data_IF_548896005953
#
_entry.id   IF_548896005953
#
_cell.length_a   1.000
_cell.length_b   1.000
_cell.length_c   1.000
_cell.angle_alpha   90.00
_cell.angle_beta   90.00
_cell.angle_gamma   90.00
#
_symmetry.space_group_name_H-M   'P 1'
#
loop_
_entity.id
_entity.type
_entity.pdbx_description
1 polymer ?
#
# COMPACT_ATOMS: atom_id res chain seq x y z
N UNK A 1 -17.94 30.29 37.84
CA UNK A 1 -17.01 28.94 38.42
C UNK A 1 -17.83 28.15 38.03
N UNK A 2 -17.28 27.36 37.50
CA UNK A 2 -15.88 26.15 37.78
C UNK A 2 -15.37 26.16 36.71
N UNK A 3 -13.88 26.67 36.37
CA UNK A 3 -12.95 26.41 35.89
C UNK A 3 -12.27 25.44 36.51
N UNK A 4 -11.57 24.44 35.68
CA UNK A 4 -10.23 23.41 35.12
C UNK A 4 -10.74 22.69 34.53
N UNK A 5 -9.94 22.01 33.80
CA UNK A 5 -8.22 21.99 33.46
C UNK A 5 -7.74 21.49 32.36
N UNK A 6 -7.04 22.10 31.18
CA UNK A 6 -5.93 21.45 30.24
C UNK A 6 -5.33 20.77 30.51
N UNK A 7 -5.19 19.30 30.37
CA UNK A 7 -4.09 18.28 30.09
C UNK A 7 -3.44 18.68 28.99
N UNK A 8 -2.02 19.12 28.98
CA UNK A 8 -1.33 18.68 27.87
C UNK A 8 -0.03 17.93 28.28
N UNK A 9 -0.28 16.57 27.86
CA UNK A 9 0.46 15.49 28.15
C UNK A 9 2.08 15.89 26.94
N UNK A 10 2.98 16.45 27.83
CA UNK A 10 4.12 17.03 27.09
C UNK A 10 4.52 15.67 27.53
N UNK A 11 5.11 15.06 26.05
CA UNK A 11 5.93 13.46 26.51
C UNK A 11 7.35 13.86 26.17
N UNK A 12 8.24 14.07 27.02
CA UNK A 12 9.98 14.14 27.47
C UNK A 12 10.85 13.11 26.60
N UNK A 13 11.49 13.74 25.71
CA UNK A 13 12.72 12.87 25.20
C UNK A 13 13.72 12.95 26.28
N UNK A 14 14.06 11.25 27.01
CA UNK A 14 14.89 11.08 27.31
C UNK A 14 15.94 10.25 26.40
N UNK A 15 17.20 11.09 25.77
CA UNK A 15 17.91 10.60 25.65
C UNK A 15 19.23 9.55 26.18
N UNK A 16 18.99 8.66 25.79
CA UNK A 16 20.14 7.38 26.74
C UNK A 16 21.44 7.50 26.05
N UNK A 17 22.33 8.54 26.41
CA UNK A 17 23.62 8.18 26.15
C UNK A 17 24.60 6.77 26.80
N UNK A 18 24.87 5.97 26.11
CA UNK A 18 25.41 4.87 26.75
C UNK A 18 27.52 4.82 25.87
N UNK A 19 27.92 4.66 27.33
CA UNK A 19 29.63 4.91 26.99
C UNK A 19 30.28 3.92 25.81
N UNK A 20 31.36 4.56 25.14
CA UNK A 20 32.32 3.91 25.23
C UNK A 20 33.00 2.95 25.80
N UNK A 21 33.62 1.91 25.53
CA UNK A 21 34.70 1.24 26.14
C UNK A 21 35.87 0.88 24.73
N UNK A 22 37.09 1.22 24.76
CA UNK A 22 37.87 0.90 24.21
C UNK A 22 38.95 0.18 25.02
N UNK A 23 39.56 -0.72 24.44
CA UNK A 23 40.41 -1.69 24.49
C UNK A 23 41.83 -1.86 23.68
N UNK A 24 42.44 -1.98 24.24
CA UNK A 24 44.07 -2.08 22.75
C UNK A 24 45.17 -3.30 23.20
N UNK A 25 45.60 -3.56 22.30
CA UNK A 25 46.94 -4.71 22.48
C UNK A 25 46.85 -5.36 23.48
N UNK A 26 47.36 -6.61 22.84
CA UNK A 26 48.39 -6.74 22.62
C UNK A 26 49.16 -7.94 21.89
N UNK A 27 49.93 -8.32 21.06
CA UNK A 27 50.86 -9.38 20.04
C UNK A 27 50.89 -10.60 20.90
N UNK A 28 50.88 -11.66 19.68
CA UNK A 28 51.79 -12.59 19.75
C UNK A 28 52.69 -13.23 18.08
N UNK A 29 53.68 -13.25 17.83
CA UNK A 29 54.42 -13.69 16.79
C UNK A 29 54.25 -15.25 16.87
N UNK A 30 54.37 -15.75 15.81
CA UNK A 30 54.99 -17.04 15.90
C UNK A 30 54.89 -17.57 14.02
N UNK A 31 56.30 -17.60 13.84
CA UNK A 31 57.18 -17.69 12.60
C UNK A 31 57.37 -19.30 12.08
N UNK A 32 56.79 -19.32 11.20
CA UNK A 32 57.62 -20.57 9.96
C UNK A 32 56.22 -21.82 10.26
N UNK A 33 55.77 -22.51 8.98
CA UNK A 33 56.34 -22.98 7.64
C UNK A 33 56.10 -22.92 6.38
N UNK A 34 56.58 -22.30 5.58
CA UNK A 34 56.53 -22.66 3.78
C UNK A 34 55.96 -23.73 3.61
N UNK A 35 55.30 -23.45 2.58
CA UNK A 35 54.57 -24.25 1.84
C UNK A 35 54.72 -23.65 0.47
N UNK A 36 55.44 -23.35 -0.54
CA UNK A 36 55.32 -22.99 -1.60
C UNK A 36 54.30 -23.89 -2.80
N UNK A 37 53.16 -23.83 -3.03
CA UNK A 37 52.44 -24.13 -4.60
C UNK A 37 51.08 -23.57 -4.70
N UNK A 38 51.20 -23.18 -5.44
CA UNK A 38 50.29 -22.36 -6.82
C UNK A 38 49.52 -21.21 -6.63
N UNK A 39 49.96 -20.23 -7.02
CA UNK A 39 48.67 -18.77 -7.90
C UNK A 39 47.79 -19.72 -8.47
N UNK A 40 46.84 -20.15 -8.22
CA UNK A 40 45.66 -20.05 -8.20
C UNK A 40 44.97 -18.47 -8.55
N UNK A 41 45.24 -17.61 -10.04
CA UNK A 41 44.48 -16.25 -10.00
C UNK A 41 43.17 -16.23 -9.86
N UNK A 42 42.68 -16.55 -8.29
CA UNK A 42 40.99 -16.42 -7.78
C UNK A 42 40.76 -14.73 -8.35
N UNK A 43 40.54 -15.14 -9.08
CA UNK A 43 39.68 -14.44 -10.22
C UNK A 43 38.28 -13.82 -9.03
N UNK A 44 38.04 -13.14 -8.54
CA UNK A 44 36.90 -12.47 -7.51
C UNK A 44 35.98 -12.34 -8.73
N UNK A 45 35.69 -12.86 -9.44
CA UNK A 45 33.82 -12.52 -10.17
C UNK A 45 33.71 -11.69 -9.29
N UNK A 46 33.80 -10.21 -9.56
CA UNK A 46 33.25 -9.30 -9.08
C UNK A 46 31.71 -9.08 -9.73
N UNK A 47 31.05 -9.51 -9.03
CA UNK A 47 29.24 -9.63 -9.60
C UNK A 47 28.89 -8.32 -9.33
N UNK A 48 29.04 -7.82 -10.64
CA UNK A 48 28.49 -6.44 -10.55
C UNK A 48 27.30 -6.25 -10.32
N UNK A 49 26.76 -6.40 -9.69
CA UNK A 49 25.21 -5.99 -9.18
C UNK A 49 24.40 -5.39 -10.43
N UNK A 50 23.58 -6.51 -10.79
CA UNK A 50 22.44 -6.11 -11.49
C UNK A 50 21.32 -5.37 -10.86
N UNK A 51 21.22 -4.35 -11.22
CA UNK A 51 20.00 -3.69 -10.78
C UNK A 51 18.70 -4.07 -11.61
N UNK A 52 17.49 -4.93 -11.07
CA UNK A 52 16.90 -5.31 -11.14
C UNK A 52 15.28 -4.52 -10.69
N UNK A 53 14.29 -4.10 -12.17
CA UNK A 53 13.64 -3.09 -11.92
C UNK A 53 12.21 -3.63 -11.82
N UNK A 54 10.81 -3.80 -11.25
CA UNK A 54 9.98 -4.66 -11.83
C UNK A 54 9.26 -3.12 -12.17
N UNK A 55 8.09 -3.60 -12.64
CA UNK A 55 6.48 -2.80 -12.69
C UNK A 55 6.21 -2.29 -11.38
N UNK A 56 5.76 -1.04 -11.27
CA UNK A 56 4.66 -0.64 -10.19
C UNK A 56 3.25 -1.55 -9.99
N UNK A 57 3.27 -1.11 -8.60
CA UNK A 57 1.76 -2.22 -8.22
C UNK A 57 0.61 -1.83 -8.83
N UNK A 58 -0.01 -2.79 -9.60
CA UNK A 58 -1.54 -2.46 -9.62
C UNK A 58 -2.63 -2.79 -8.72
N UNK A 59 -3.67 -1.99 -8.79
CA UNK A 59 -4.73 -1.91 -8.36
C UNK A 59 -6.14 -2.25 -9.08
N UNK A 60 -6.27 -3.22 -9.45
CA UNK A 60 -7.44 -3.35 -10.40
C UNK A 60 -8.79 -3.54 -8.95
N UNK A 61 -9.85 -3.87 -9.88
CA UNK A 61 -11.02 -3.89 -9.30
C UNK A 61 -12.36 -4.15 -9.81
N UNK A 62 -13.02 -5.22 -9.85
CA UNK A 62 -14.44 -5.42 -9.93
C UNK A 62 -15.67 -5.57 -9.26
N UNK A 63 -16.33 -5.84 -9.45
CA UNK A 63 -17.81 -5.96 -8.93
C UNK A 63 -18.26 -7.37 -8.68
N UNK A 64 -18.93 -8.45 -7.85
CA UNK A 64 -19.64 -9.18 -7.46
C UNK A 64 -20.63 -9.16 -8.46
N UNK A 65 -20.93 -10.19 -9.70
CA UNK A 65 -21.96 -10.40 -10.15
C UNK A 65 -22.98 -10.81 -9.63
N UNK A 66 -23.73 -10.66 -8.36
CA UNK A 66 -24.51 -10.81 -7.62
C UNK A 66 -25.23 -8.95 -7.58
N UNK A 67 -24.47 -8.29 -7.90
CA UNK A 67 -24.66 -6.80 -8.03
C UNK A 67 -25.46 -6.51 -9.28
N UNK A 68 -26.63 -5.82 -9.16
CA UNK A 68 -27.09 -5.52 -10.32
C UNK A 68 -28.27 -4.07 -10.16
N UNK A 69 -28.42 -3.53 -11.44
CA UNK A 69 -28.92 -2.17 -11.74
C UNK A 69 -27.94 -1.38 -10.98
N UNK A 70 -28.68 -0.28 -10.63
CA UNK A 70 -27.98 1.33 -9.34
C UNK A 70 -27.08 0.76 -8.61
N UNK A 71 -27.49 -0.72 -8.20
CA UNK A 71 -26.38 -1.34 -7.02
C UNK A 71 -24.94 -1.48 -7.42
N UNK A 72 -24.93 -1.73 -8.79
CA UNK A 72 -23.84 -2.02 -9.42
C UNK A 72 -23.30 -1.03 -9.80
N UNK A 73 -23.77 0.17 -9.79
CA UNK A 73 -23.20 1.78 -10.42
C UNK A 73 -22.40 2.23 -9.05
N UNK A 74 -22.98 2.26 -8.19
CA UNK A 74 -22.50 2.54 -6.89
C UNK A 74 -21.25 1.74 -6.28
N UNK A 75 -21.77 0.17 -6.07
CA UNK A 75 -20.44 -1.11 -6.00
C UNK A 75 -19.31 -0.56 -7.31
N UNK A 76 -19.32 -0.58 -8.25
CA UNK A 76 -18.25 0.28 -8.75
C UNK A 76 -17.68 1.06 -8.75
N UNK A 77 -18.20 2.44 -8.89
CA UNK A 77 -17.66 3.48 -8.12
C UNK A 77 -16.65 3.81 -6.58
N UNK A 78 -17.64 2.70 -5.62
CA UNK A 78 -16.66 2.49 -4.26
C UNK A 78 -15.38 1.51 -4.69
N UNK A 79 -15.37 0.41 -5.83
CA UNK A 79 -14.30 -0.34 -5.83
C UNK A 79 -13.18 0.06 -6.50
N UNK A 80 -13.42 1.61 -7.94
CA UNK A 80 -12.47 2.01 -8.31
C UNK A 80 -12.22 2.64 -7.82
N UNK A 81 -12.44 3.53 -6.71
CA UNK A 81 -12.58 4.69 -5.82
C UNK A 81 -11.32 4.13 -4.64
N UNK A 82 -11.45 3.02 -4.78
CA UNK A 82 -10.77 2.45 -3.45
C UNK A 82 -9.35 1.89 -4.13
N UNK A 83 -9.74 1.65 -5.31
CA UNK A 83 -8.63 1.21 -6.31
C UNK A 83 -7.44 2.24 -6.57
N UNK A 84 -8.14 3.43 -6.88
CA UNK A 84 -7.33 4.63 -7.31
C UNK A 84 -6.61 5.61 -5.75
N UNK A 85 -7.03 4.95 -4.89
CA UNK A 85 -6.52 5.02 -3.19
C UNK A 85 -5.54 4.37 -3.34
N UNK A 86 -5.25 3.53 -3.37
CA UNK A 86 -3.94 2.83 -3.67
C UNK A 86 -3.26 2.62 -4.67
N UNK A 87 -3.22 3.08 -5.66
CA UNK A 87 -2.61 3.14 -6.46
C UNK A 87 -2.15 4.52 -6.32
N UNK A 88 -2.85 5.43 -5.62
CA UNK A 88 -1.82 6.67 -5.33
C UNK A 88 -0.86 6.37 -3.63
N UNK A 89 -1.30 5.68 -2.76
CA UNK A 89 -0.66 5.49 -1.76
C UNK A 89 0.76 4.65 -2.08
N UNK A 90 0.80 3.45 -3.19
CA UNK A 90 1.69 2.76 -3.21
C UNK A 90 2.71 3.44 -4.90
N UNK A 91 2.41 4.72 -5.34
CA UNK A 91 3.11 5.01 -6.29
C UNK A 91 4.35 5.09 -6.06
N UNK A 92 5.42 4.84 -6.60
CA UNK A 92 6.80 5.06 -6.40
C UNK A 92 7.28 6.42 -6.07
N UNK A 93 6.63 7.38 -6.77
CA UNK A 93 6.79 9.14 -6.68
C UNK A 93 5.33 9.43 -6.40
N UNK A 94 5.96 11.02 -5.53
CA UNK A 94 4.42 11.40 -5.03
C UNK A 94 3.96 11.89 -6.87
N UNK A 95 2.38 11.54 -7.09
CA UNK A 95 1.52 12.27 -8.13
C UNK A 95 0.44 12.78 -7.67
N UNK A 96 0.79 14.41 -8.28
CA UNK A 96 -0.49 15.19 -7.67
C UNK A 96 -1.77 15.20 -8.65
N UNK A 97 -1.39 14.21 -9.99
CA UNK A 97 -2.76 13.60 -10.32
C UNK A 97 -3.34 12.72 -9.73
N UNK A 98 -3.03 11.84 -9.42
CA UNK A 98 -3.27 10.28 -8.66
C UNK A 98 -3.68 10.45 -7.65
N UNK A 99 -3.42 12.01 -6.51
CA UNK A 99 -4.15 12.24 -5.56
C UNK A 99 -5.74 13.03 -6.03
N UNK A 100 -5.39 13.67 -6.55
CA UNK A 100 -6.58 14.82 -7.16
C UNK A 100 -7.78 13.57 -8.16
N UNK A 101 -7.27 12.60 -8.11
CA UNK A 101 -7.79 11.68 -9.20
C UNK A 101 -8.79 10.80 -8.26
N UNK A 102 -8.44 10.30 -6.78
CA UNK A 102 -9.00 10.14 -5.84
C UNK A 102 -9.63 11.39 -4.94
N UNK A 103 -9.00 12.01 -5.01
CA UNK A 103 -9.65 13.32 -4.22
C UNK A 103 -11.03 13.65 -4.99
N UNK A 104 -10.83 13.59 -6.59
CA UNK A 104 -12.22 13.95 -6.63
C UNK A 104 -13.64 13.41 -6.66
N UNK A 105 -13.16 11.84 -5.81
CA UNK A 105 -13.95 11.14 -5.82
C UNK A 105 -14.92 10.88 -4.41
N UNK A 106 -14.17 11.54 -3.30
CA UNK A 106 -14.25 10.95 -2.03
C UNK A 106 -14.82 12.88 -1.38
N UNK A 107 -15.37 12.62 -0.22
CA UNK A 107 -15.48 14.46 0.35
C UNK A 107 -14.76 14.42 1.03
N UNK A 108 -14.56 15.54 1.81
CA UNK A 108 -13.49 16.36 2.32
C UNK A 108 -12.82 15.79 3.40
N UNK A 109 -13.99 15.16 4.14
CA UNK A 109 -13.34 14.15 5.66
C UNK A 109 -12.49 13.10 5.35
N UNK A 110 -12.98 12.65 4.10
CA UNK A 110 -12.37 11.04 3.36
C UNK A 110 -11.16 11.55 2.67
N UNK A 111 -10.76 12.83 2.28
CA UNK A 111 -9.71 13.00 1.17
C UNK A 111 -8.34 12.29 1.90
N UNK A 112 -7.47 11.76 0.89
CA UNK A 112 -5.93 11.74 0.80
C UNK A 112 -5.29 13.23 0.43
N UNK A 113 -3.70 13.07 0.77
CA UNK A 113 -2.36 14.42 1.12
C UNK A 113 -1.78 13.62 1.01
N UNK A 114 -0.40 14.61 0.71
CA UNK A 114 1.11 13.97 0.03
C UNK A 114 1.47 13.42 1.67
N UNK A 115 1.35 13.68 2.83
CA UNK A 115 1.74 13.67 4.14
C UNK A 115 0.76 11.88 4.21
N UNK A 116 -0.22 11.61 3.92
CA UNK A 116 -0.48 10.10 4.18
C UNK A 116 0.20 9.53 2.92
N UNK A 117 1.12 9.67 1.66
CA UNK A 117 1.57 9.20 0.87
C UNK A 117 2.84 8.88 1.62
N UNK A 118 3.58 10.25 2.13
CA UNK A 118 4.82 9.60 2.80
C UNK A 118 4.98 8.91 3.89
N UNK A 119 3.68 8.89 4.80
CA UNK A 119 3.30 7.74 5.69
C UNK A 119 3.09 6.38 5.52
N UNK A 120 2.65 6.15 3.82
CA UNK A 120 2.43 4.93 3.65
C UNK A 120 3.67 4.78 2.60
N UNK A 121 4.53 5.17 2.46
CA UNK A 121 5.66 4.92 1.71
C UNK A 121 6.28 4.32 3.26
N UNK A 122 6.87 3.37 3.63
CA UNK A 122 8.17 2.95 4.27
C UNK A 122 9.54 2.70 3.69
N UNK A 123 9.66 3.24 2.55
CA UNK A 123 11.01 3.12 2.05
C UNK A 123 11.37 1.88 1.40
N UNK A 124 10.37 0.89 1.35
CA UNK A 124 10.41 -0.59 0.07
C UNK A 124 9.44 -0.45 -0.81
N UNK A 125 10.30 -0.25 -2.46
CA UNK A 125 9.22 -0.73 -3.13
C UNK A 125 8.66 -1.97 -3.21
N UNK A 126 7.10 -1.61 -3.51
CA UNK A 126 6.55 -2.91 -3.81
C UNK A 126 6.23 -3.01 -5.12
N UNK A 127 5.50 -4.54 -5.73
CA UNK A 127 5.16 -4.62 -6.83
C UNK A 127 4.29 -5.58 -7.09
N UNK A 128 4.03 -6.29 -8.40
CA UNK A 128 2.64 -6.89 -8.09
C UNK A 128 1.27 -6.16 -8.40
N UNK A 129 0.44 -7.11 -7.73
CA UNK A 129 -1.18 -6.18 -8.31
C UNK A 129 -1.99 -6.64 -7.16
N UNK A 130 -3.05 -6.24 -6.98
CA UNK A 130 -4.25 -6.53 -5.73
C UNK A 130 -5.62 -6.27 -6.30
N UNK A 131 -6.37 -6.84 -6.12
CA UNK A 131 -7.82 -6.87 -6.26
C UNK A 131 -8.94 -6.33 -5.62
N UNK A 132 -9.88 -4.92 -5.75
CA UNK A 132 -10.71 -4.34 -4.68
C UNK A 132 -11.94 -4.82 -5.51
N UNK A 133 -12.53 -5.34 -4.94
CA UNK A 133 -14.13 -6.15 -5.09
C UNK A 133 -14.80 -5.29 -4.54
N UNK A 134 -15.99 -4.81 -5.21
CA UNK A 134 -17.33 -4.83 -4.25
C UNK A 134 -18.49 -6.37 -4.15
N UNK A 135 -18.60 -6.70 -3.00
CA UNK A 135 -19.18 -7.48 -2.85
C UNK A 135 -20.62 -7.54 -2.46
N UNK A 136 -20.99 -6.61 -2.01
CA UNK A 136 -22.25 -6.45 -1.51
C UNK A 136 -23.16 -4.68 -1.04
N UNK A 137 -24.06 -4.80 -1.37
CA UNK A 137 -24.58 -2.94 -1.31
C UNK A 137 -26.04 -3.20 -0.37
N UNK A 138 -25.80 -2.15 0.39
CA UNK A 138 -27.06 -1.91 1.49
C UNK A 138 -27.78 -0.62 1.43
N UNK A 139 -28.78 -0.62 0.98
CA UNK A 139 -29.35 1.10 0.72
C UNK A 139 -29.01 1.53 2.30
N UNK A 140 -29.34 2.91 2.35
CA UNK A 140 -29.20 3.75 3.49
C UNK A 140 -30.03 5.44 3.05
N UNK A 141 -30.06 5.56 4.05
CA UNK A 141 -30.95 7.27 4.10
C UNK A 141 -29.82 8.25 3.33
N UNK A 142 -28.54 7.76 2.42
CA UNK A 142 -28.09 9.30 2.36
C UNK A 142 -27.17 8.38 1.07
N UNK A 143 -27.61 6.84 0.65
CA UNK A 143 -27.19 6.54 -0.43
C UNK A 143 -27.13 5.06 -0.15
N UNK A 144 -26.20 4.54 -0.98
CA UNK A 144 -25.92 3.16 -0.65
C UNK A 144 -24.31 2.80 0.27
N UNK A 145 -24.74 1.75 1.16
CA UNK A 145 -23.44 1.35 1.79
C UNK A 145 -22.52 -0.10 0.86
N UNK A 146 -21.35 -0.04 0.47
CA UNK A 146 -20.49 -0.79 -0.26
C UNK A 146 -20.31 -1.37 0.94
N UNK A 147 -19.83 -2.80 0.73
CA UNK A 147 -18.77 -3.27 1.29
C UNK A 147 -17.74 -3.61 -0.02
N UNK A 148 -16.16 -3.48 0.23
CA UNK A 148 -15.43 -3.67 -0.81
C UNK A 148 -14.11 -4.45 0.21
N UNK A 149 -14.26 -5.54 -0.78
CA UNK A 149 -12.86 -6.41 -0.28
C UNK A 149 -11.29 -6.02 -1.11
N UNK A 150 -10.72 -5.96 -0.18
CA UNK A 150 -9.23 -6.36 -1.05
C UNK A 150 -8.67 -7.36 -0.62
N UNK A 151 -8.06 -8.20 -2.06
CA UNK A 151 -7.52 -9.87 -2.00
C UNK A 151 -6.33 -9.22 -2.37
N UNK A 152 -5.18 -9.43 -1.85
CA UNK A 152 -3.56 -10.03 -2.59
C UNK A 152 -3.71 -10.75 -3.35
N UNK A 153 -3.87 -10.61 -5.15
CA UNK A 153 -4.08 -11.30 -6.27
C UNK A 153 -4.01 -10.60 -7.51
N UNK A 154 -2.87 -10.40 -7.92
CA UNK A 154 -2.09 -11.43 -8.21
C UNK A 154 -0.89 -11.90 -7.43
N UNK A 155 -1.16 -11.00 -6.11
CA UNK A 155 0.51 -10.82 -5.20
C UNK A 155 1.00 -9.54 -5.06
N UNK A 156 1.35 -9.29 -4.13
CA UNK A 156 1.92 -7.66 -3.89
C UNK A 156 3.14 -8.75 -3.12
N UNK A 157 4.55 -7.76 -3.78
CA UNK A 157 5.71 -8.32 -2.98
C UNK A 157 6.69 -6.81 -3.45
N UNK A 158 7.43 -7.32 -1.84
CA UNK A 158 8.88 -6.31 -2.04
C UNK A 158 9.53 -6.20 -2.73
N UNK A 159 10.58 -5.37 -2.97
CA UNK A 159 11.81 -5.40 -3.83
C UNK A 159 13.22 -5.29 -2.81
N UNK A 160 13.67 -6.05 -2.05
CA UNK A 160 14.78 -5.99 -1.20
C UNK A 160 15.85 -6.36 -2.25
N UNK A 161 17.05 -5.82 -2.27
CA UNK A 161 17.94 -6.31 -3.37
C UNK A 161 18.12 -6.71 -4.05
N UNK A 162 17.22 -5.91 -5.38
CA UNK A 162 16.69 -6.48 -6.81
C UNK A 162 15.76 -7.80 -6.36
N UNK A 163 15.51 -8.08 -4.78
CA UNK A 163 14.53 -9.92 -5.69
C UNK A 163 13.39 -9.79 -4.76
N UNK A 164 12.30 -10.03 -5.34
CA UNK A 164 11.08 -10.23 -4.74
C UNK A 164 10.86 -11.25 -3.66
N UNK A 165 10.54 -10.83 -2.30
CA UNK A 165 9.70 -11.07 -1.35
C UNK A 165 8.59 -11.17 -1.09
N UNK A 166 7.69 -11.93 -1.36
CA UNK A 166 5.95 -12.40 -1.08
C UNK A 166 6.01 -11.37 0.40
N UNK A 167 5.09 -10.52 0.32
CA UNK A 167 4.78 -10.11 1.54
C UNK A 167 3.41 -10.70 2.45
N UNK A 168 4.52 -12.02 2.89
CA UNK A 168 3.36 -13.59 3.14
C UNK A 168 2.81 -12.86 4.41
N UNK A 169 1.52 -12.83 4.35
CA UNK A 169 0.57 -13.69 5.05
C UNK A 169 -0.61 -13.46 5.12
N UNK A 170 -1.56 -12.85 3.89
CA UNK A 170 -2.98 -12.45 4.01
C UNK A 170 -3.58 -12.25 2.43
N UNK A 171 -4.50 -13.39 2.29
CA UNK A 171 -5.10 -13.60 1.24
C UNK A 171 -6.26 -12.18 1.18
N UNK A 172 -6.86 -12.16 1.98
CA UNK A 172 -7.81 -10.74 2.31
C UNK A 172 -6.70 -10.04 3.03
N UNK A 173 -6.46 -8.85 2.51
CA UNK A 173 -5.33 -7.66 3.50
C UNK A 173 -6.45 -6.84 4.01
N UNK A 174 -7.21 -6.51 3.11
CA UNK A 174 -8.29 -5.63 4.47
C UNK A 174 -9.84 -6.07 3.38
N UNK A 175 -10.46 -4.90 4.37
CA UNK A 175 -12.15 -4.92 4.17
C UNK A 175 -12.80 -4.06 4.86
N UNK A 176 -13.44 -2.99 4.00
CA UNK A 176 -13.89 -2.09 4.79
C UNK A 176 -15.44 -1.58 4.13
N UNK A 177 -16.15 -0.49 4.15
CA UNK A 177 -17.51 -0.17 3.90
C UNK A 177 -17.78 1.20 3.72
N UNK A 178 -17.57 1.70 2.40
CA UNK A 178 -17.76 2.88 1.48
C UNK A 178 -19.54 2.95 1.21
N UNK A 179 -20.03 4.25 1.92
CA UNK A 179 -21.12 5.33 1.73
C UNK A 179 -21.04 5.93 0.46
N UNK A 180 -21.60 5.27 -0.71
CA UNK A 180 -21.59 6.28 -1.99
C UNK A 180 -23.36 7.04 -2.08
N UNK A 181 -23.32 7.94 -2.07
CA UNK A 181 -23.99 8.97 -2.78
C UNK A 181 -24.31 9.53 -4.15
N UNK A 182 -25.71 9.65 -4.45
CA UNK A 182 -25.44 10.77 -5.91
C UNK A 182 -25.90 12.29 -5.66
N UNK A 183 -25.08 12.88 -5.21
CA UNK A 183 -25.23 13.78 -4.84
C UNK A 183 -24.28 15.45 -5.69
N UNK A 184 -24.85 16.22 -5.50
CA UNK A 184 -24.20 17.95 -6.21
C UNK A 184 -23.12 18.51 -4.95
N UNK A 185 -23.16 18.10 -3.95
CA UNK A 185 -21.75 18.21 -2.88
C UNK A 185 -20.31 18.03 -3.38
N UNK A 186 -19.89 19.02 -2.88
CA UNK A 186 -18.33 19.43 -3.43
C UNK A 186 -17.32 17.63 -3.24
N UNK A 187 -16.27 17.80 -3.84
CA UNK A 187 -15.62 16.86 -3.56
C UNK A 187 -14.30 17.19 -2.61
N UNK A 188 -13.15 16.37 -2.08
CA UNK A 188 -11.94 16.37 -1.79
C UNK A 188 -11.40 17.39 -2.69
N UNK A 189 -11.39 16.96 -4.10
CA UNK A 189 -10.48 17.79 -4.92
C UNK A 189 -11.35 19.15 -5.87
N UNK A 190 -12.83 19.48 -5.42
CA UNK A 190 -13.33 20.80 -5.84
C UNK A 190 -14.12 21.14 -4.82
N UNK A 191 -14.11 22.36 -4.26
CA UNK A 191 -15.02 23.25 -2.86
C UNK A 191 -16.10 23.22 -3.69
N UNK A 192 -16.03 23.31 -5.03
CA UNK A 192 -17.85 23.91 -5.76
C UNK A 192 -18.82 22.61 -5.66
N UNK A 193 -19.95 23.21 -5.57
CA UNK A 193 -20.55 21.90 -6.06
C UNK A 193 -21.11 21.85 -7.47
N UNK A 194 -21.18 20.74 -7.54
CA UNK A 194 -21.12 20.42 -8.94
C UNK A 194 -22.61 20.30 -9.60
N UNK A 195 -23.39 21.00 -11.05
CA UNK A 195 -24.28 21.68 -11.06
C UNK A 195 -25.23 20.10 -11.73
N UNK A 196 -24.72 18.74 -11.84
CA UNK A 196 -25.57 17.88 -11.87
C UNK A 196 -25.28 16.66 -10.47
N UNK A 197 -25.85 16.24 -10.42
CA UNK A 197 -25.79 14.93 -9.10
C UNK A 197 -24.69 14.19 -10.17
N UNK A 198 -23.42 13.51 -9.18
CA UNK A 198 -22.95 12.53 -9.11
C UNK A 198 -22.38 11.53 -8.33
N UNK A 199 -21.52 10.56 -8.66
CA UNK A 199 -21.46 9.72 -7.42
C UNK A 199 -20.40 10.43 -6.70
N UNK A 200 -20.54 9.92 -5.15
CA UNK A 200 -19.25 10.40 -3.96
C UNK A 200 -19.72 9.49 -3.00
N UNK A 201 -18.20 9.16 -2.65
CA UNK A 201 -17.55 8.78 -1.43
C UNK A 201 -17.99 9.61 -0.36
N UNK A 202 -18.60 9.60 0.43
CA UNK A 202 -19.74 10.17 1.62
C UNK A 202 -19.33 9.69 2.51
N UNK A 203 -18.45 8.67 3.10
CA UNK A 203 -17.90 7.93 4.08
C UNK A 203 -17.03 6.74 3.89
N UNK A 204 -16.41 6.80 5.07
CA UNK A 204 -15.26 5.50 4.78
C UNK A 204 -14.80 4.93 5.71
N UNK A 205 -15.00 3.62 5.53
CA UNK A 205 -14.79 3.17 7.01
C UNK A 205 -13.93 1.61 6.90
N UNK A 206 -13.12 1.23 7.30
CA UNK A 206 -11.96 -0.18 6.94
C UNK A 206 -11.57 -0.29 8.32
N UNK A 207 -11.30 -1.78 8.44
CA UNK A 207 -11.14 -2.43 9.31
C UNK A 207 -11.89 -2.85 10.54
N UNK A 208 -12.60 -1.94 10.81
CA UNK A 208 -13.84 -1.62 12.13
C UNK A 208 -14.88 -2.99 11.96
N UNK A 209 -15.08 -3.44 10.66
CA UNK A 209 -16.80 -4.49 9.80
C UNK A 209 -15.93 -5.72 10.42
N UNK A 210 -16.12 -6.77 11.13
CA UNK A 210 -16.10 -8.19 11.41
C UNK A 210 -16.65 -8.53 10.29
N UNK A 211 -17.98 -8.16 10.15
CA UNK A 211 -19.17 -8.86 9.17
C UNK A 211 -18.24 -8.81 7.67
N UNK A 212 -17.92 -7.58 7.45
CA UNK A 212 -16.97 -7.51 6.29
C UNK A 212 -15.82 -8.14 5.83
N UNK A 213 -15.47 -8.52 6.86
CA UNK A 213 -14.15 -9.40 6.78
C UNK A 213 -14.73 -10.74 6.28
N UNK A 214 -15.21 -11.35 6.85
CA UNK A 214 -16.19 -12.88 7.00
C UNK A 214 -16.65 -12.72 5.32
N UNK A 215 -17.67 -11.62 4.77
CA UNK A 215 -17.74 -11.51 3.64
C UNK A 215 -17.05 -11.62 2.49
N UNK A 216 -15.38 -10.63 2.64
CA UNK A 216 -14.83 -10.97 2.11
C UNK A 216 -13.92 -12.10 1.47
N UNK A 217 -13.58 -13.09 2.51
CA UNK A 217 -13.26 -14.27 2.77
C UNK A 217 -13.95 -15.20 1.79
N UNK A 218 -15.53 -15.34 1.89
CA UNK A 218 -16.22 -15.78 0.88
C UNK A 218 -16.38 -15.38 -0.46
N UNK A 219 -16.28 -13.96 -0.91
CA UNK A 219 -16.00 -13.50 -2.21
C UNK A 219 -14.42 -13.70 -3.04
N UNK A 220 -14.01 -14.55 -2.33
CA UNK A 220 -12.34 -14.43 -2.92
C UNK A 220 -12.52 -15.22 -4.37
N UNK A 221 -11.44 -14.20 -5.24
CA UNK A 221 -11.47 -14.61 -6.45
C UNK A 221 -10.74 -16.08 -6.68
N UNK A 222 -12.00 -16.50 -7.90
CA UNK A 222 -10.98 -18.04 -8.22
C UNK A 222 -11.12 -17.80 -9.92
N UNK A 223 -10.15 -18.40 -10.34
CA UNK A 223 -8.74 -18.71 -9.40
C UNK A 223 -8.14 -17.54 -8.12
N UNK A 224 -7.63 -17.34 -6.87
CA UNK A 224 -7.23 -16.59 -6.04
C UNK A 224 -5.33 -17.30 -6.72
N UNK A 225 -4.39 -15.96 -7.41
CA UNK A 225 -2.98 -16.44 -7.80
C UNK A 225 -2.21 -15.55 -7.12
N UNK A 226 -1.06 -15.91 -7.34
CA UNK A 226 0.51 -15.45 -6.73
C UNK A 226 1.63 -15.94 -7.75
N UNK A 227 1.48 -14.75 -8.79
CA UNK A 227 2.11 -14.47 -10.00
C UNK A 227 3.39 -13.73 -9.76
N UNK A 228 4.56 -13.83 -9.57
CA UNK A 228 5.31 -12.82 -9.60
C UNK A 228 5.49 -11.93 -11.23
N UNK A 229 5.87 -10.48 -10.95
CA UNK A 229 5.66 -10.30 -12.06
C UNK A 229 7.24 -10.02 -12.55
N UNK A 230 7.21 -9.93 -14.09
CA UNK A 230 8.36 -10.41 -14.72
C UNK A 230 9.18 -8.90 -14.39
N UNK A 231 10.37 -8.44 -14.41
CA UNK A 231 11.29 -7.35 -14.47
C UNK A 231 11.35 -6.49 -15.65
N UNK A 232 11.42 -5.48 -15.52
CA UNK A 232 10.81 -4.28 -16.66
C UNK A 232 12.16 -4.17 -17.23
N UNK A 233 13.20 -3.90 -16.60
CA UNK A 233 14.66 -3.99 -16.98
C UNK A 233 15.53 -4.58 -16.01
N UNK A 234 16.93 -5.28 -16.84
CA UNK A 234 17.77 -5.61 -15.97
C UNK A 234 19.26 -4.98 -16.96
N UNK A 235 19.90 -4.10 -15.86
CA UNK A 235 21.01 -3.08 -16.55
C UNK A 235 22.11 -4.05 -15.98
N UNK A 236 23.13 -5.07 -16.50
CA UNK A 236 24.09 -5.18 -16.34
C UNK A 236 25.15 -3.95 -16.44
N UNK A 237 26.01 -3.25 -15.22
CA UNK A 237 26.88 -2.52 -15.18
C UNK A 237 28.01 -2.67 -15.99
N UNK A 238 28.79 -2.28 -17.81
CA UNK A 238 29.36 -2.38 -18.39
C UNK A 238 30.72 -2.69 -17.53
N UNK A 239 31.72 -3.85 -17.32
CA UNK A 239 32.67 -4.50 -17.01
C UNK A 239 34.18 -2.77 -16.98
#
# INVERSE_FOLDING_TARGET
>A
MIEMGKNSIVISLARIASLTLAATVASSCSHATESSQQAGSSTSRSTVPTSVSYPPLRSEWDVSGALTGNAKDFAQFAAETRADQYEFLNADSYSADLMNRYNARVDAADKTSRDAWQDWHTGVPVTGGLLMRAVDSTPTENGQRITVCEFNTPGVFDIVDGKLKLDSNKRVFGSGTMTVSSTTQPSAADSHASQTPRLLVISLKFGEDQDAAKRCEQAMPDPFTQTTPSPTAVTSQPK
#
